data_IF_044575113034
#
_entry.id   IF_044575113034
#
_cell.length_a   1.000
_cell.length_b   1.000
_cell.length_c   1.000
_cell.angle_alpha   90.00
_cell.angle_beta   90.00
_cell.angle_gamma   90.00
#
_symmetry.space_group_name_H-M   'P 1'
#
loop_
_entity.id
_entity.type
_entity.pdbx_description
1 polymer ?
#
# COMPACT_ATOMS: atom_id res chain seq x y z
N UNK A 1 21.21 -64.11 -171.47
CA UNK A 1 20.51 -65.31 -170.90
C UNK A 1 19.37 -65.66 -171.38
N UNK A 2 18.36 -65.71 -172.05
CA UNK A 2 17.49 -67.36 -172.29
C UNK A 2 16.14 -66.95 -170.83
N UNK A 3 15.10 -67.06 -171.21
CA UNK A 3 14.07 -67.59 -172.02
C UNK A 3 12.93 -67.96 -171.55
N UNK A 4 11.64 -67.71 -172.25
CA UNK A 4 10.76 -68.26 -172.18
C UNK A 4 9.44 -68.74 -170.23
N UNK A 5 8.38 -68.25 -171.19
CA UNK A 5 7.86 -68.89 -169.86
C UNK A 5 6.21 -68.39 -170.31
N UNK A 6 5.13 -68.76 -171.26
CA UNK A 6 3.52 -68.38 -171.50
C UNK A 6 2.95 -69.01 -170.27
N UNK A 7 2.02 -68.18 -170.13
CA UNK A 7 0.35 -68.32 -169.58
C UNK A 7 -0.45 -67.90 -169.97
N UNK A 8 -1.49 -67.42 -170.94
CA UNK A 8 -2.62 -66.46 -171.22
C UNK A 8 -4.13 -67.53 -170.74
N UNK A 9 -5.20 -66.53 -170.96
CA UNK A 9 -6.56 -66.54 -170.94
C UNK A 9 -7.56 -66.57 -169.92
N UNK A 10 -7.77 -64.72 -170.06
CA UNK A 10 -9.56 -64.72 -170.68
C UNK A 10 -9.98 -63.23 -170.31
N UNK A 11 -10.19 -62.64 -171.32
CA UNK A 11 -11.26 -62.24 -171.88
C UNK A 11 -12.21 -61.32 -171.38
N UNK A 12 -13.19 -60.45 -171.40
CA UNK A 12 -13.37 -59.35 -172.97
C UNK A 12 -13.89 -58.50 -172.55
N UNK A 13 -13.73 -56.94 -173.06
CA UNK A 13 -13.43 -57.08 -174.60
C UNK A 13 -13.79 -55.56 -174.54
N UNK A 14 -13.81 -55.02 -175.43
CA UNK A 14 -13.23 -54.66 -176.97
C UNK A 14 -12.58 -53.12 -177.00
N UNK A 15 -11.37 -52.50 -177.41
CA UNK A 15 -10.51 -52.01 -178.76
C UNK A 15 -11.99 -51.02 -179.35
N UNK A 16 -10.74 -50.02 -180.13
CA UNK A 16 -9.83 -49.90 -180.81
C UNK A 16 -9.75 -48.59 -181.42
N UNK A 17 -9.42 -47.32 -181.16
CA UNK A 17 -7.74 -46.98 -182.28
C UNK A 17 -8.63 -46.88 -183.78
N UNK A 18 -8.44 -46.18 -184.67
CA UNK A 18 -7.75 -44.93 -184.59
C UNK A 18 -8.20 -44.28 -186.10
N UNK A 19 -7.80 -42.93 -185.70
CA UNK A 19 -7.02 -41.94 -186.98
C UNK A 19 -8.48 -40.92 -187.82
N UNK A 20 -8.43 -39.28 -188.08
CA UNK A 20 -8.09 -38.74 -188.70
C UNK A 20 -9.11 -37.80 -188.93
N UNK A 21 -8.91 -36.66 -188.65
CA UNK A 21 -8.92 -35.34 -189.25
C UNK A 21 -10.16 -34.05 -188.91
N UNK A 22 -10.03 -33.06 -188.70
CA UNK A 22 -10.37 -32.04 -188.61
C UNK A 22 -11.55 -31.29 -188.01
N UNK A 23 -11.38 -30.04 -187.34
CA UNK A 23 -12.20 -29.08 -186.28
C UNK A 23 -12.77 -29.42 -184.68
N UNK A 24 -13.19 -28.17 -184.37
CA UNK A 24 -12.38 -26.88 -183.42
C UNK A 24 -12.93 -27.15 -182.05
N UNK A 25 -12.30 -26.40 -180.97
CA UNK A 25 -13.05 -25.32 -180.30
C UNK A 25 -12.16 -25.32 -178.66
N UNK A 26 -12.34 -23.31 -178.70
CA UNK A 26 -13.06 -23.10 -177.21
C UNK A 26 -12.65 -23.70 -175.64
N UNK A 27 -11.75 -24.36 -175.69
CA UNK A 27 -11.88 -24.88 -173.97
C UNK A 27 -11.03 -24.46 -173.29
N UNK A 28 -9.69 -23.60 -173.87
CA UNK A 28 -8.58 -23.56 -173.07
C UNK A 28 -8.28 -22.06 -171.89
N UNK A 29 -9.46 -20.97 -172.78
CA UNK A 29 -9.60 -19.93 -171.99
C UNK A 29 -10.70 -20.46 -171.05
N UNK A 30 -11.87 -21.16 -171.12
CA UNK A 30 -12.97 -21.13 -169.83
C UNK A 30 -12.03 -22.32 -168.50
N UNK A 31 -11.01 -22.95 -168.63
CA UNK A 31 -10.36 -23.54 -168.18
C UNK A 31 -9.57 -22.54 -167.14
N UNK A 32 -8.65 -21.99 -167.59
CA UNK A 32 -8.40 -20.55 -167.28
C UNK A 32 -9.04 -19.62 -165.99
N UNK A 33 -10.15 -19.48 -166.77
CA UNK A 33 -11.19 -18.71 -165.71
C UNK A 33 -11.81 -19.35 -164.79
N UNK A 34 -12.10 -20.46 -164.82
CA UNK A 34 -12.44 -21.52 -163.90
C UNK A 34 -10.96 -22.23 -163.31
N UNK A 35 -10.06 -22.12 -163.34
CA UNK A 35 -8.19 -22.29 -162.28
C UNK A 35 -8.73 -21.00 -161.79
N UNK A 36 -8.48 -19.87 -162.05
CA UNK A 36 -8.32 -18.60 -161.27
C UNK A 36 -9.80 -18.39 -160.40
N UNK A 37 -10.90 -19.25 -160.65
CA UNK A 37 -12.10 -19.04 -159.47
C UNK A 37 -11.69 -20.33 -158.71
N UNK A 38 -11.23 -21.34 -158.89
CA UNK A 38 -10.67 -22.27 -158.20
C UNK A 38 -9.90 -21.84 -157.42
N UNK A 39 -8.81 -21.46 -157.74
CA UNK A 39 -7.36 -20.82 -156.65
C UNK A 39 -8.12 -19.94 -155.71
N UNK A 40 -8.89 -18.85 -156.18
CA UNK A 40 -9.74 -17.74 -155.26
C UNK A 40 -10.39 -18.35 -154.24
N UNK A 41 -11.51 -19.36 -154.58
CA UNK A 41 -12.24 -19.89 -153.64
C UNK A 41 -11.73 -20.79 -153.29
N UNK A 42 -10.61 -21.34 -153.38
CA UNK A 42 -9.84 -22.59 -152.65
C UNK A 42 -8.47 -21.34 -151.21
N UNK A 43 -8.33 -19.99 -151.85
CA UNK A 43 -7.77 -19.59 -150.86
C UNK A 43 -8.79 -18.64 -149.85
N UNK A 44 -9.96 -18.50 -150.30
CA UNK A 44 -11.15 -17.76 -148.93
C UNK A 44 -11.60 -19.17 -148.49
N UNK A 45 -11.27 -20.42 -148.90
CA UNK A 45 -11.87 -21.34 -148.17
C UNK A 45 -10.75 -21.89 -147.30
N UNK A 46 -9.79 -21.70 -147.59
CA UNK A 46 -8.78 -22.02 -146.33
C UNK A 46 -8.45 -20.76 -145.50
N UNK A 47 -8.29 -19.37 -145.98
CA UNK A 47 -8.46 -18.27 -145.09
C UNK A 47 -9.70 -18.11 -144.45
N UNK A 48 -11.06 -18.68 -144.98
CA UNK A 48 -12.17 -18.85 -143.56
C UNK A 48 -12.12 -20.05 -142.67
N UNK A 49 -11.30 -21.37 -143.35
CA UNK A 49 -10.96 -22.76 -142.21
C UNK A 49 -9.84 -21.59 -141.05
N UNK A 50 -8.90 -20.82 -141.60
CA UNK A 50 -7.96 -20.17 -140.58
C UNK A 50 -8.16 -19.82 -139.95
N UNK A 51 -9.41 -18.87 -140.33
CA UNK A 51 -10.14 -17.23 -138.78
C UNK A 51 -11.12 -18.62 -138.08
N UNK A 52 -11.89 -19.71 -138.75
CA UNK A 52 -12.26 -20.57 -137.61
C UNK A 52 -11.64 -21.27 -136.74
N UNK A 53 -10.50 -21.48 -137.08
CA UNK A 53 -9.77 -22.14 -136.07
C UNK A 53 -9.11 -21.31 -135.13
N UNK A 54 -8.67 -19.59 -135.78
CA UNK A 54 -8.17 -18.54 -134.55
C UNK A 54 -9.72 -18.53 -134.02
N UNK A 55 -10.92 -18.14 -134.02
CA UNK A 55 -12.10 -18.34 -133.44
C UNK A 55 -12.22 -19.38 -132.84
N UNK A 56 -11.78 -20.62 -132.80
CA UNK A 56 -12.03 -21.70 -132.36
C UNK A 56 -10.59 -22.03 -130.80
N UNK A 57 -9.37 -21.23 -131.54
CA UNK A 57 -8.36 -21.23 -130.58
C UNK A 57 -8.51 -20.02 -129.16
N UNK A 58 -8.83 -18.61 -129.69
CA UNK A 58 -9.31 -17.54 -129.19
C UNK A 58 -10.83 -17.94 -128.29
N UNK A 59 -11.53 -18.26 -128.07
CA UNK A 59 -12.71 -19.09 -127.87
C UNK A 59 -11.90 -20.10 -126.50
N UNK A 60 -11.57 -20.90 -127.10
CA UNK A 60 -10.73 -21.94 -125.89
C UNK A 60 -9.65 -21.34 -125.04
N UNK A 61 -9.05 -20.50 -125.54
CA UNK A 61 -7.89 -19.69 -124.67
C UNK A 61 -8.93 -18.71 -123.70
N UNK A 62 -10.18 -18.15 -123.90
CA UNK A 62 -11.01 -17.35 -123.49
C UNK A 62 -11.82 -18.24 -122.67
N UNK A 63 -11.71 -19.25 -122.46
CA UNK A 63 -12.77 -20.31 -121.84
C UNK A 63 -11.59 -21.36 -120.58
N UNK A 64 -10.43 -21.15 -121.06
CA UNK A 64 -9.31 -21.36 -120.09
C UNK A 64 -8.73 -19.98 -119.32
N UNK A 65 -8.80 -18.68 -119.69
CA UNK A 65 -8.38 -17.42 -118.33
C UNK A 65 -9.62 -17.83 -117.74
N UNK A 66 -10.96 -17.94 -118.43
CA UNK A 66 -12.47 -17.65 -117.44
C UNK A 66 -12.31 -18.86 -116.47
N UNK A 67 -11.79 -19.92 -116.93
CA UNK A 67 -11.78 -20.79 -116.02
C UNK A 67 -10.87 -20.88 -114.91
N UNK A 68 -9.49 -20.16 -115.16
CA UNK A 68 -8.11 -19.99 -114.62
C UNK A 68 -8.74 -18.91 -113.59
N UNK A 69 -9.46 -17.70 -114.46
CA UNK A 69 -10.01 -16.63 -113.36
C UNK A 69 -11.40 -17.11 -112.02
N UNK A 70 -12.11 -17.96 -112.59
CA UNK A 70 -13.11 -18.59 -111.46
C UNK A 70 -12.23 -19.48 -110.85
N UNK A 71 -11.11 -20.12 -110.82
CA UNK A 71 -10.37 -20.86 -109.75
C UNK A 71 -10.11 -19.96 -108.94
N UNK A 72 -8.85 -18.81 -109.45
CA UNK A 72 -8.57 -17.79 -108.68
C UNK A 72 -9.45 -17.26 -107.90
N UNK A 73 -10.82 -16.53 -108.43
CA UNK A 73 -11.99 -16.14 -107.98
C UNK A 73 -12.10 -16.66 -106.28
N UNK A 74 -12.19 -17.89 -106.58
CA UNK A 74 -12.42 -19.03 -105.42
C UNK A 74 -11.62 -19.51 -104.21
N UNK A 75 -10.08 -19.67 -104.65
CA UNK A 75 -9.11 -19.49 -103.63
C UNK A 75 -9.25 -18.06 -103.34
N UNK A 76 -9.13 -16.91 -103.93
CA UNK A 76 -9.02 -15.06 -103.54
C UNK A 76 -10.27 -15.15 -102.30
N UNK A 77 -11.52 -15.47 -102.56
CA UNK A 77 -12.60 -16.23 -101.63
C UNK A 77 -12.09 -16.24 -100.57
N UNK A 78 -11.70 -17.87 -100.82
CA UNK A 78 -11.31 -18.55 -99.70
C UNK A 78 -9.99 -17.97 -98.54
N UNK A 79 -8.86 -17.46 -98.72
CA UNK A 79 -8.13 -16.72 -98.79
C UNK A 79 -8.67 -15.55 -97.65
N UNK A 80 -10.09 -14.68 -98.57
CA UNK A 80 -10.22 -13.44 -97.72
C UNK A 80 -10.96 -13.57 -96.81
N UNK A 81 -11.54 -15.34 -96.53
CA UNK A 81 -12.40 -15.51 -95.46
C UNK A 81 -11.58 -16.06 -94.20
N UNK A 82 -10.40 -16.86 -94.78
CA UNK A 82 -9.26 -17.45 -93.52
C UNK A 82 -8.45 -15.50 -93.34
N UNK A 83 -8.19 -14.91 -93.66
CA UNK A 83 -7.73 -13.54 -93.66
C UNK A 83 -8.98 -12.65 -92.36
N UNK A 84 -10.35 -12.98 -92.76
CA UNK A 84 -11.35 -12.69 -92.20
C UNK A 84 -11.14 -13.20 -90.41
N UNK A 85 -11.45 -14.28 -90.93
CA UNK A 85 -11.81 -15.78 -89.78
C UNK A 85 -10.15 -15.15 -88.56
N UNK A 86 -8.98 -15.08 -89.09
CA UNK A 86 -7.58 -15.02 -88.15
C UNK A 86 -7.86 -13.50 -87.77
N UNK A 87 -8.12 -12.97 -88.61
CA UNK A 87 -8.57 -11.17 -87.74
C UNK A 87 -9.31 -11.03 -87.07
N UNK A 88 -10.66 -11.90 -87.04
CA UNK A 88 -11.49 -11.74 -85.83
C UNK A 88 -11.02 -12.64 -84.83
N UNK A 89 -10.33 -13.88 -84.62
CA UNK A 89 -9.57 -14.63 -83.55
C UNK A 89 -8.45 -14.11 -83.01
N UNK A 90 -7.80 -12.82 -84.01
CA UNK A 90 -6.54 -11.66 -83.36
C UNK A 90 -6.96 -10.53 -82.38
N UNK A 91 -8.18 -10.12 -82.87
CA UNK A 91 -9.47 -8.90 -82.27
C UNK A 91 -9.51 -9.78 -80.94
N UNK A 92 -10.33 -10.62 -81.21
CA UNK A 92 -10.49 -11.35 -79.77
C UNK A 92 -9.56 -12.09 -78.46
N UNK A 93 -8.45 -12.32 -78.90
CA UNK A 93 -7.29 -12.58 -78.36
C UNK A 93 -6.90 -11.27 -77.81
N UNK A 94 -6.70 -10.64 -78.59
CA UNK A 94 -6.61 -8.71 -78.22
C UNK A 94 -7.42 -8.09 -77.25
N UNK A 95 -8.53 -8.42 -76.94
CA UNK A 95 -9.75 -7.79 -76.27
C UNK A 95 -9.69 -8.85 -75.40
N UNK A 96 -9.23 -9.83 -75.02
CA UNK A 96 -8.79 -11.08 -74.03
C UNK A 96 -7.38 -10.63 -73.36
N UNK A 97 -6.36 -10.44 -73.82
CA UNK A 97 -5.11 -9.92 -73.12
C UNK A 97 -5.21 -8.27 -72.80
N UNK A 98 -5.75 -7.60 -73.08
CA UNK A 98 -6.26 -6.31 -72.31
C UNK A 98 -7.33 -6.57 -71.24
N UNK A 99 -8.21 -7.11 -71.31
CA UNK A 99 -9.01 -7.67 -69.92
C UNK A 99 -8.57 -8.60 -69.14
N UNK A 100 -7.23 -9.52 -69.48
CA UNK A 100 -6.10 -9.65 -68.64
C UNK A 100 -5.21 -9.08 -67.88
N UNK A 101 -4.87 -7.77 -68.16
CA UNK A 101 -4.07 -6.96 -67.82
C UNK A 101 -5.05 -5.67 -66.63
N UNK A 102 -5.50 -5.67 -67.44
CA UNK A 102 -7.00 -4.78 -66.61
C UNK A 102 -7.01 -5.37 -65.55
N UNK A 103 -7.38 -6.34 -65.27
CA UNK A 103 -7.71 -7.63 -63.84
C UNK A 103 -6.48 -8.05 -63.22
N UNK A 104 -5.25 -8.04 -63.95
CA UNK A 104 -3.71 -8.17 -62.98
C UNK A 104 -3.71 -6.79 -62.61
N UNK A 105 -3.57 -5.59 -63.01
CA UNK A 105 -3.48 -4.16 -62.48
C UNK A 105 -4.28 -4.09 -61.47
N UNK A 106 -5.20 -4.25 -61.64
CA UNK A 106 -6.48 -4.45 -60.29
C UNK A 106 -6.29 -5.61 -59.66
N UNK A 107 -5.56 -6.56 -59.57
CA UNK A 107 -5.37 -7.36 -58.28
C UNK A 107 -3.91 -6.80 -57.88
N UNK A 108 -2.92 -6.34 -58.72
CA UNK A 108 -1.59 -5.78 -57.71
C UNK A 108 -2.03 -4.31 -57.21
N UNK A 109 -2.82 -3.74 -57.20
CA UNK A 109 -3.73 -2.79 -56.56
C UNK A 109 -4.15 -3.42 -55.00
N UNK A 110 -4.57 -4.05 -55.38
CA UNK A 110 -5.69 -4.39 -54.18
C UNK A 110 -4.93 -5.57 -53.34
N UNK A 111 -3.69 -6.10 -53.92
CA UNK A 111 -2.74 -6.90 -53.25
C UNK A 111 -1.36 -5.66 -52.61
N UNK A 112 -0.96 -4.99 -53.30
CA UNK A 112 -0.32 -3.70 -52.50
C UNK A 112 -1.48 -2.82 -51.19
N UNK A 113 -2.24 -1.99 -51.52
CA UNK A 113 -3.23 -2.24 -50.38
C UNK A 113 -3.37 -3.29 -49.01
N UNK A 114 -3.54 -4.74 -49.65
CA UNK A 114 -3.40 -5.34 -48.21
C UNK A 114 -2.34 -5.60 -47.46
N UNK A 115 -1.32 -5.00 -48.49
CA UNK A 115 0.15 -5.24 -47.89
C UNK A 115 0.37 -4.25 -46.98
N UNK A 116 -0.11 -3.00 -47.47
CA UNK A 116 -0.02 -1.84 -46.45
C UNK A 116 -0.49 -1.82 -45.17
N UNK A 117 -1.86 -2.54 -45.58
CA UNK A 117 -2.78 -3.09 -43.80
C UNK A 117 -2.18 -4.23 -43.61
N UNK A 118 -1.10 -4.85 -43.66
CA UNK A 118 -0.66 -5.83 -42.83
C UNK A 118 0.46 -4.95 -42.70
N UNK A 119 1.29 -4.15 -42.90
CA UNK A 119 2.20 -3.51 -42.26
C UNK A 119 1.67 -2.44 -41.40
N UNK A 120 0.58 -1.67 -41.11
CA UNK A 120 -0.13 -0.99 -40.34
C UNK A 120 -0.44 -2.19 -38.97
N UNK A 121 -1.54 -2.88 -39.17
CA UNK A 121 -1.33 -4.04 -38.52
C UNK A 121 -0.21 -4.81 -37.61
N UNK A 122 0.88 -4.89 -38.43
CA UNK A 122 2.12 -5.35 -37.70
C UNK A 122 2.38 -4.09 -36.66
N UNK A 123 2.95 -3.01 -36.95
CA UNK A 123 2.96 -1.82 -36.04
C UNK A 123 2.06 -2.03 -34.87
N UNK A 124 0.62 -2.00 -34.84
CA UNK A 124 -0.23 -1.73 -34.10
C UNK A 124 0.51 -2.65 -32.76
N UNK A 125 0.44 -4.02 -33.53
CA UNK A 125 0.81 -4.93 -32.91
C UNK A 125 2.13 -4.87 -32.26
N UNK A 126 2.86 -4.72 -32.17
CA UNK A 126 4.51 -4.03 -31.78
C UNK A 126 3.60 -3.01 -30.47
N UNK A 127 3.33 -2.18 -31.07
CA UNK A 127 2.86 -1.10 -30.15
C UNK A 127 1.81 -1.67 -28.88
N UNK A 128 0.92 -2.50 -29.33
CA UNK A 128 0.31 -3.63 -28.19
C UNK A 128 0.78 -4.25 -27.74
N UNK A 129 2.27 -5.02 -27.79
CA UNK A 129 2.78 -5.48 -26.59
C UNK A 129 3.97 -4.57 -25.94
N UNK A 130 4.35 -3.49 -26.57
CA UNK A 130 5.23 -2.70 -25.67
C UNK A 130 4.23 -2.09 -24.60
N UNK A 131 3.24 -1.99 -25.00
CA UNK A 131 2.39 -1.17 -24.10
C UNK A 131 1.52 -1.97 -22.89
N UNK A 132 1.52 -3.44 -23.36
CA UNK A 132 1.49 -4.65 -22.35
C UNK A 132 2.38 -5.05 -21.33
N UNK A 133 3.24 -5.04 -21.95
CA UNK A 133 4.77 -5.71 -21.13
C UNK A 133 4.74 -4.10 -20.03
N UNK A 134 4.50 -2.41 -20.19
CA UNK A 134 4.26 -1.76 -19.28
C UNK A 134 3.77 -1.98 -18.71
N UNK A 135 2.17 -2.32 -18.86
CA UNK A 135 1.04 -2.66 -18.21
C UNK A 135 1.90 -3.46 -16.42
N UNK A 136 2.29 -4.58 -17.55
CA UNK A 136 2.98 -6.04 -16.58
C UNK A 136 3.80 -5.24 -15.58
N UNK A 137 4.78 -5.15 -16.58
CA UNK A 137 5.72 -4.24 -15.20
C UNK A 137 4.96 -3.43 -14.17
N UNK A 138 4.33 -2.46 -14.53
CA UNK A 138 3.79 -1.90 -13.64
C UNK A 138 2.72 -1.94 -12.69
N UNK A 139 2.54 -3.92 -12.95
CA UNK A 139 0.99 -3.74 -12.00
C UNK A 139 2.35 -5.18 -11.24
N UNK A 140 3.37 -5.71 -11.52
CA UNK A 140 4.19 -6.42 -10.98
C UNK A 140 4.76 -5.06 -9.44
N UNK A 141 5.10 -3.57 -10.03
CA UNK A 141 5.41 -2.86 -9.49
C UNK A 141 4.62 -2.70 -8.09
N UNK A 142 2.87 -2.56 -8.58
CA UNK A 142 1.66 -2.09 -7.59
C UNK A 142 2.13 -3.44 -6.49
N UNK A 143 1.92 -4.95 -6.64
CA UNK A 143 2.13 -5.49 -6.25
C UNK A 143 2.85 -5.72 -4.69
N UNK A 144 3.99 -5.35 -5.59
CA UNK A 144 5.31 -5.57 -4.53
C UNK A 144 4.83 -4.19 -3.76
N UNK A 145 4.66 -2.76 -3.86
CA UNK A 145 4.02 -1.91 -3.04
C UNK A 145 2.86 -2.26 -2.26
N UNK A 146 2.21 -2.80 -2.86
CA UNK A 146 0.71 -3.56 -2.06
C UNK A 146 1.10 -4.41 -0.59
N UNK A 147 2.21 -4.83 -1.29
CA UNK A 147 3.22 -6.57 -0.14
C UNK A 147 3.84 -5.58 0.86
N UNK A 148 4.16 -4.97 0.56
CA UNK A 148 5.11 -3.96 1.57
C UNK A 148 4.07 -2.84 2.25
N UNK A 149 3.03 -2.27 1.65
CA UNK A 149 2.43 -1.42 2.85
C UNK A 149 1.26 -2.07 3.65
N UNK A 150 0.89 -4.01 3.09
CA UNK A 150 0.43 -4.51 4.23
C UNK A 150 1.49 -4.95 5.10
N UNK A 151 2.58 -5.14 4.97
CA UNK A 151 3.52 -5.59 5.85
C UNK A 151 3.72 -4.87 6.83
N UNK A 152 4.11 -3.45 6.29
CA UNK A 152 4.26 -1.90 6.93
C UNK A 152 3.20 -1.77 8.20
N UNK A 153 1.78 -1.96 7.95
CA UNK A 153 0.35 -1.73 8.63
C UNK A 153 0.59 -3.22 9.67
N UNK A 154 1.17 -4.79 9.45
CA UNK A 154 0.93 -5.38 10.06
C UNK A 154 1.90 -5.17 11.49
N UNK A 155 2.86 -4.48 10.99
CA UNK A 155 4.36 -4.25 12.12
C UNK A 155 3.89 -3.01 13.18
N UNK A 156 3.13 -1.87 12.40
CA UNK A 156 2.73 -1.05 13.10
C UNK A 156 1.54 -1.36 13.87
N UNK A 157 0.49 -1.99 13.68
CA UNK A 157 -1.07 -2.21 14.38
C UNK A 157 -0.08 -3.40 15.35
N UNK A 158 1.18 -4.19 15.39
CA UNK A 158 1.81 -4.97 16.63
C UNK A 158 2.23 -4.02 17.72
N UNK A 159 3.04 -3.10 16.90
CA UNK A 159 3.28 -2.19 17.79
C UNK A 159 2.34 -1.32 18.34
N UNK A 160 1.18 -0.68 18.07
CA UNK A 160 0.01 -0.54 19.10
C UNK A 160 -0.25 -1.28 19.98
N UNK A 161 -0.41 -2.45 19.74
CA UNK A 161 -0.71 -3.68 20.50
C UNK A 161 0.00 -3.56 21.66
N UNK A 162 1.46 -3.65 21.41
CA UNK A 162 2.28 -3.90 22.63
C UNK A 162 2.55 -2.81 23.51
N UNK A 163 2.10 -1.19 22.59
CA UNK A 163 2.21 0.14 23.75
C UNK A 163 0.73 -0.03 24.51
N UNK A 164 -0.15 -0.50 24.00
CA UNK A 164 -1.43 -0.73 24.52
C UNK A 164 -1.40 -1.91 25.81
N UNK A 165 -0.35 -2.88 25.79
CA UNK A 165 -0.36 -3.34 27.08
C UNK A 165 0.87 -2.83 27.61
N UNK A 166 1.49 -1.99 26.95
CA UNK A 166 2.72 -1.11 27.81
C UNK A 166 2.75 -0.31 29.02
N UNK A 167 1.00 0.53 28.16
CA UNK A 167 -0.05 1.38 28.86
C UNK A 167 -0.39 0.47 29.97
N UNK A 168 -1.14 -0.37 30.09
CA UNK A 168 -2.25 -1.29 30.56
C UNK A 168 -1.02 -1.49 32.33
N UNK A 169 -0.45 -1.89 31.70
CA UNK A 169 1.04 -2.68 32.59
C UNK A 169 1.17 -1.33 33.42
N UNK A 170 1.68 0.41 33.05
CA UNK A 170 2.33 1.33 34.02
C UNK A 170 0.90 1.77 34.92
N UNK A 171 -0.08 1.61 34.36
CA UNK A 171 -1.24 1.99 34.98
C UNK A 171 -1.36 0.98 36.40
N UNK A 172 -1.55 -0.33 35.94
CA UNK A 172 -1.40 -1.45 37.10
C UNK A 172 -0.53 -0.59 37.94
N UNK A 173 0.94 -0.62 37.84
CA UNK A 173 2.11 -0.47 38.39
C UNK A 173 1.67 0.74 39.04
N UNK A 174 1.69 2.08 38.23
CA UNK A 174 1.20 3.54 38.94
C UNK A 174 -0.35 3.06 39.94
N UNK A 175 -1.46 2.50 40.14
CA UNK A 175 -2.33 1.91 41.35
C UNK A 175 -1.73 1.36 42.10
N UNK A 176 -0.95 0.58 41.99
CA UNK A 176 0.04 -0.53 43.19
C UNK A 176 0.69 0.89 43.92
N UNK A 177 1.44 1.68 43.04
CA UNK A 177 2.40 2.72 44.14
C UNK A 177 1.50 3.55 44.90
N UNK A 178 0.41 3.46 44.22
CA UNK A 178 -0.68 4.87 45.20
C UNK A 178 -1.17 4.05 46.20
N UNK A 179 -1.66 3.15 46.27
CA UNK A 179 -2.24 1.50 46.99
C UNK A 179 -0.85 1.54 48.34
N UNK A 180 0.17 1.45 47.68
CA UNK A 180 1.40 1.74 48.83
C UNK A 180 1.24 2.71 49.35
N UNK A 181 1.98 4.18 48.68
CA UNK A 181 1.62 5.17 49.10
C UNK A 181 1.10 5.61 50.39
N UNK A 182 -0.61 5.20 50.17
CA UNK A 182 -1.62 5.39 51.24
C UNK A 182 -1.42 4.68 52.25
N UNK A 183 -1.28 3.30 52.26
CA UNK A 183 -0.60 2.13 53.89
C UNK A 183 0.80 3.09 54.33
N UNK A 184 1.28 3.22 53.26
CA UNK A 184 2.90 4.08 54.20
C UNK A 184 2.41 5.47 55.02
N UNK A 185 1.52 5.91 54.60
CA UNK A 185 1.43 7.38 54.90
C UNK A 185 -0.07 7.01 56.16
N UNK A 186 -0.75 5.86 56.04
CA UNK A 186 -1.75 5.05 57.08
C UNK A 186 -0.88 4.99 58.48
N UNK A 187 0.24 3.84 57.80
CA UNK A 187 1.12 3.62 59.11
C UNK A 187 2.39 4.66 59.61
N UNK A 188 2.67 5.95 59.13
CA UNK A 188 3.15 6.81 60.07
C UNK A 188 2.08 7.61 60.56
N UNK A 189 1.01 7.67 60.06
CA UNK A 189 0.22 8.37 61.04
C UNK A 189 0.10 7.49 62.44
N UNK A 190 -0.17 6.23 62.46
CA UNK A 190 -0.34 5.51 63.54
C UNK A 190 0.90 5.13 64.86
N UNK A 191 2.08 5.48 63.48
CA UNK A 191 3.52 6.32 64.40
C UNK A 191 3.32 7.10 65.03
N UNK A 192 2.97 8.13 64.57
CA UNK A 192 3.16 9.28 64.78
C UNK A 192 2.17 9.74 66.43
N UNK A 193 1.00 9.01 65.92
CA UNK A 193 -0.06 8.76 67.39
C UNK A 193 0.50 8.15 68.48
N UNK A 194 0.77 6.73 68.23
CA UNK A 194 1.86 5.63 69.43
C UNK A 194 2.75 6.98 70.18
N UNK A 195 3.90 7.52 69.14
CA UNK A 195 5.02 8.49 69.55
C UNK A 195 4.29 9.88 70.58
N UNK A 196 3.17 10.05 70.13
CA UNK A 196 2.82 10.95 71.31
C UNK A 196 2.04 10.37 72.35
N UNK A 197 1.41 9.36 72.44
CA UNK A 197 1.09 8.66 73.70
C UNK A 197 2.30 8.09 74.43
N UNK A 198 3.59 7.50 73.72
CA UNK A 198 4.43 7.30 74.87
C UNK A 198 5.26 8.59 75.14
N UNK A 199 5.24 9.73 74.75
CA UNK A 199 5.45 10.97 75.46
C UNK A 199 4.94 11.03 76.85
N UNK A 200 3.42 11.36 76.00
CA UNK A 200 2.81 11.52 77.15
C UNK A 200 3.14 10.51 78.44
N UNK A 201 2.64 9.54 78.22
CA UNK A 201 3.47 8.40 79.45
C UNK A 201 4.58 8.60 80.04
N UNK A 202 5.31 8.80 79.78
CA UNK A 202 6.68 9.53 79.76
C UNK A 202 6.83 10.66 80.83
N UNK A 203 5.77 11.23 80.18
CA UNK A 203 5.79 12.74 80.77
C UNK A 203 5.05 12.46 82.45
N UNK A 204 3.80 12.20 82.05
CA UNK A 204 3.05 11.17 83.26
C UNK A 204 3.92 10.15 84.29
N UNK A 205 4.84 9.25 84.60
CA UNK A 205 5.79 8.82 85.01
C UNK A 205 6.58 9.62 85.13
N UNK A 206 7.08 10.95 85.00
CA UNK A 206 7.99 11.78 85.38
C UNK A 206 7.40 12.38 86.58
N UNK A 207 6.09 12.98 86.69
CA UNK A 207 5.40 13.63 87.30
C UNK A 207 5.40 12.55 88.81
N UNK A 208 4.61 11.47 88.65
CA UNK A 208 4.64 10.58 89.48
C UNK A 208 5.93 10.29 90.20
N UNK A 209 7.08 10.36 89.52
CA UNK A 209 8.49 10.01 90.40
C UNK A 209 8.54 11.00 91.14
N UNK A 210 8.50 12.63 90.74
CA UNK A 210 8.62 13.71 91.13
C UNK A 210 7.86 13.70 92.60
N UNK A 211 6.38 13.35 91.98
CA UNK A 211 5.53 13.01 93.48
C UNK A 211 6.41 12.10 94.65
N UNK A 212 6.25 11.02 94.17
CA UNK A 212 7.39 9.76 94.96
C UNK A 212 8.26 10.07 95.66
N UNK A 213 9.42 10.78 95.11
CA UNK A 213 10.30 11.39 95.56
C UNK A 213 10.38 12.39 96.52
N UNK A 214 9.70 13.43 96.49
CA UNK A 214 8.94 14.02 97.33
C UNK A 214 8.51 13.56 98.58
N UNK A 215 7.23 12.81 98.54
CA UNK A 215 6.81 11.86 99.80
C UNK A 215 7.91 11.22 100.57
N UNK A 216 8.90 10.73 99.47
CA UNK A 216 10.20 9.77 100.01
C UNK A 216 11.21 10.53 100.93
N UNK A 217 11.06 12.39 100.79
CA UNK A 217 11.91 12.76 101.73
C UNK A 217 11.23 13.16 103.06
N UNK A 218 10.23 13.43 102.48
CA UNK A 218 9.11 13.77 103.70
C UNK A 218 9.46 12.66 104.86
N UNK A 219 9.58 11.33 104.14
CA UNK A 219 9.62 10.02 105.57
C UNK A 219 11.33 9.86 105.74
N UNK A 220 12.35 10.27 105.66
CA UNK A 220 13.79 10.31 105.53
C UNK A 220 14.48 11.66 106.44
N UNK A 221 12.77 12.46 106.91
CA UNK A 221 13.29 13.90 107.32
C UNK A 221 13.84 12.81 108.69
N UNK A 222 14.94 12.90 109.99
CA UNK A 222 15.48 12.53 111.40
C UNK A 222 14.18 12.75 111.82
N UNK A 223 13.63 11.65 113.01
CA UNK A 223 12.40 11.99 113.48
C UNK A 223 12.73 13.31 114.86
N UNK A 224 11.82 14.03 114.60
CA UNK A 224 11.84 15.40 115.41
C UNK A 224 11.68 14.61 117.29
N UNK A 225 13.48 15.02 117.87
CA UNK A 225 14.36 14.88 118.98
C UNK A 225 14.61 16.53 119.60
N UNK A 226 14.23 15.91 121.42
CA UNK A 226 15.09 17.08 122.06
C UNK A 226 16.23 16.58 122.60
N UNK A 227 16.83 15.34 122.36
CA UNK A 227 17.95 15.25 122.86
C UNK A 227 19.24 16.33 121.63
N UNK A 228 19.58 16.19 122.86
CA UNK A 228 21.17 17.57 122.13
C UNK A 228 20.80 18.72 122.09
N UNK A 229 19.55 19.66 122.22
CA UNK A 229 18.87 20.14 121.70
C UNK A 229 18.78 21.45 122.96
N UNK A 230 18.43 23.04 122.43
CA UNK A 230 17.86 23.64 123.51
C UNK A 230 16.80 24.31 123.85
N UNK A 231 15.99 23.05 124.84
CA UNK A 231 14.60 23.18 125.05
C UNK A 231 14.21 23.94 125.48
N UNK A 232 13.02 25.17 124.71
CA UNK A 232 12.26 25.88 125.57
C UNK A 232 11.14 25.46 125.81
N UNK A 233 10.27 25.43 126.82
CA UNK A 233 8.87 24.98 126.36
C UNK A 233 7.76 26.27 126.29
N UNK A 234 7.31 26.32 125.89
CA UNK A 234 5.80 27.21 125.66
C UNK A 234 4.55 26.20 126.79
N UNK A 235 4.25 26.87 127.41
CA UNK A 235 2.68 26.75 127.69
C UNK A 235 1.75 27.84 127.49
N UNK A 236 0.52 27.33 126.59
CA UNK A 236 -0.58 28.00 126.58
C UNK A 236 -2.08 27.54 127.34
N UNK A 237 -2.47 28.22 128.15
CA UNK A 237 -3.73 27.77 128.42
C UNK A 237 -5.07 29.28 128.64
N UNK A 238 -6.22 29.47 128.55
CA UNK A 238 -7.32 30.54 128.14
C UNK A 238 -8.02 30.47 129.62
N UNK A 239 -7.99 31.63 130.34
CA UNK A 239 -8.32 31.38 131.76
C UNK A 239 -9.52 33.03 131.75
N UNK A 240 -10.54 32.58 132.38
CA UNK A 240 -11.75 33.78 132.06
C UNK A 240 -11.92 34.88 130.78
N UNK A 241 -11.33 34.02 129.75
CA UNK A 241 -11.45 34.37 128.65
C UNK A 241 -10.16 35.03 128.10
N UNK A 242 -8.85 35.57 128.71
CA UNK A 242 -7.61 35.74 128.55
C UNK A 242 -6.61 34.77 128.46
N UNK A 243 -5.98 34.86 127.21
CA UNK A 243 -4.82 34.34 126.78
C UNK A 243 -3.52 34.19 127.67
N UNK A 244 -3.08 33.01 128.77
CA UNK A 244 -1.86 33.23 129.32
C UNK A 244 -0.97 32.42 128.39
N UNK A 245 0.14 33.11 127.96
CA UNK A 245 1.22 32.62 127.36
C UNK A 245 1.85 32.57 128.70
N UNK A 246 2.69 30.83 128.73
CA UNK A 246 3.94 31.20 129.46
C UNK A 246 5.28 30.56 128.90
N UNK A 247 7.37 31.20 129.34
CA UNK A 247 7.78 30.39 128.36
C UNK A 247 8.54 29.94 129.66
N UNK A 248 8.90 29.16 129.31
CA UNK A 248 10.40 28.47 129.75
C UNK A 248 11.53 28.43 129.20
N UNK A 249 12.97 29.00 129.07
CA UNK A 249 13.87 29.36 127.98
C UNK A 249 14.55 28.38 128.91
N UNK A 250 15.81 27.93 127.95
CA UNK A 250 17.01 26.85 127.99
C UNK A 250 17.23 27.05 129.92
N UNK A 251 17.95 26.05 130.52
CA UNK A 251 18.03 25.75 131.92
C UNK A 251 17.00 27.00 133.30
N UNK A 252 15.90 27.38 132.61
CA UNK A 252 15.23 28.27 133.28
C UNK A 252 14.26 27.24 134.38
N UNK A 253 14.37 27.38 135.53
CA UNK A 253 13.34 26.66 136.65
C UNK A 253 12.29 26.85 136.35
N UNK A 254 11.72 28.14 136.34
CA UNK A 254 10.30 28.56 136.11
C UNK A 254 9.33 28.78 135.47
N UNK A 255 7.81 29.13 134.67
CA UNK A 255 7.60 29.36 133.49
C UNK A 255 7.62 31.21 133.86
N UNK A 256 7.74 31.95 133.13
CA UNK A 256 7.29 33.52 132.98
C UNK A 256 6.18 33.60 132.28
N UNK A 257 4.83 34.35 132.65
CA UNK A 257 3.82 35.06 131.81
C UNK A 257 4.25 36.04 131.19
N UNK A 258 4.01 35.88 129.80
CA UNK A 258 4.04 37.03 128.83
C UNK A 258 2.94 37.30 128.01
N UNK A 259 2.95 38.44 127.26
CA UNK A 259 2.03 38.50 126.13
C UNK A 259 2.58 37.71 125.05
N UNK A 260 1.81 37.85 123.92
CA UNK A 260 1.95 36.88 122.27
C UNK A 260 2.72 37.57 121.91
N UNK A 261 3.11 39.21 121.60
CA UNK A 261 4.20 39.99 121.28
C UNK A 261 5.41 39.21 122.00
N UNK A 262 5.87 39.45 123.39
CA UNK A 262 6.75 39.12 124.18
C UNK A 262 7.47 37.22 123.92
N UNK A 263 6.24 36.79 123.79
CA UNK A 263 6.48 35.23 123.55
C UNK A 263 7.49 35.21 122.10
N UNK A 264 6.68 35.96 120.73
CA UNK A 264 7.51 35.82 119.72
C UNK A 264 8.86 36.56 120.14
N UNK A 265 8.63 37.44 120.25
CA UNK A 265 10.28 38.50 120.67
C UNK A 265 11.57 38.10 121.33
N UNK A 266 10.88 37.22 122.41
CA UNK A 266 11.68 36.13 123.01
C UNK A 266 12.34 35.15 122.26
N UNK A 267 10.99 34.06 121.35
CA UNK A 267 11.89 32.90 120.67
C UNK A 267 12.78 33.61 119.78
N UNK A 268 12.06 34.60 118.87
CA UNK A 268 13.14 35.38 118.00
C UNK A 268 14.24 35.48 118.19
N UNK A 269 14.30 35.54 119.52
CA UNK A 269 16.15 36.55 120.07
C UNK A 269 16.61 34.62 120.37
N UNK A 270 15.76 33.49 121.00
CA UNK A 270 16.48 32.25 121.30
C UNK A 270 16.99 31.99 119.81
N UNK A 271 15.81 32.41 119.11
CA UNK A 271 15.86 31.62 117.46
C UNK A 271 17.45 31.84 116.66
N UNK A 272 17.29 33.25 116.97
CA UNK A 272 18.91 34.09 116.00
C UNK A 272 20.13 33.11 117.33
N UNK A 273 19.97 32.83 118.45
CA UNK A 273 21.29 32.49 119.42
C UNK A 273 21.35 31.03 118.92
N UNK A 274 20.42 30.35 119.18
CA UNK A 274 20.58 28.63 118.77
C UNK A 274 20.54 28.02 117.68
N UNK A 275 19.41 29.08 116.55
CA UNK A 275 19.59 28.55 114.91
C UNK A 275 19.22 27.57 115.37
N UNK A 276 19.78 26.55 114.64
CA UNK A 276 19.13 25.22 114.36
C UNK A 276 19.44 24.24 115.75
N UNK A 277 19.05 24.56 116.35
CA UNK A 277 19.30 23.59 117.75
C UNK A 277 18.52 23.90 118.66
N UNK A 278 17.55 25.08 118.01
CA UNK A 278 16.49 25.56 119.40
C UNK A 278 15.39 24.35 119.25
N UNK A 279 14.85 23.65 119.99
CA UNK A 279 13.45 22.60 120.63
C UNK A 279 12.30 23.74 121.10
N UNK A 280 11.58 23.82 119.93
CA UNK A 280 10.64 24.71 120.78
C UNK A 280 9.01 23.20 121.55
N UNK A 281 9.28 23.09 123.19
CA UNK A 281 8.17 22.14 123.99
C UNK A 281 7.25 22.91 124.06
N UNK A 282 5.95 22.41 122.68
CA UNK A 282 4.76 23.66 123.05
C UNK A 282 3.84 22.36 124.03
N UNK A 283 2.75 23.12 125.29
CA UNK A 283 2.16 22.23 126.29
C UNK A 283 1.02 22.82 126.50
N UNK A 284 0.27 22.07 125.97
CA UNK A 284 -1.00 22.56 126.17
C UNK A 284 -1.58 21.31 127.31
N UNK A 285 -1.96 22.34 128.62
CA UNK A 285 -3.37 21.39 129.46
C UNK A 285 -4.32 20.99 128.77
N UNK A 286 -4.74 20.12 129.38
CA UNK A 286 -5.99 19.20 129.25
C UNK A 286 -7.13 20.18 129.93
N UNK A 287 -6.95 20.92 130.50
CA UNK A 287 -8.08 22.17 131.03
C UNK A 287 -7.21 23.34 130.38
N UNK A 288 -6.70 23.46 129.37
CA UNK A 288 -6.68 24.93 128.83
C UNK A 288 -7.54 25.77 128.01
N UNK A 289 -8.70 25.36 128.02
CA UNK A 289 -9.75 26.03 127.68
C UNK A 289 -9.67 26.44 126.10
N UNK A 290 -8.72 25.98 125.04
CA UNK A 290 -8.60 26.17 123.83
C UNK A 290 -9.38 25.25 123.28
N UNK A 291 -9.59 26.20 122.08
CA UNK A 291 -10.70 24.84 120.69
C UNK A 291 -9.12 24.23 120.19
N UNK A 292 -9.52 23.10 119.56
CA UNK A 292 -8.79 22.11 119.00
C UNK A 292 -7.93 22.88 117.57
N UNK A 293 -8.63 23.97 116.77
CA UNK A 293 -8.11 24.37 115.65
C UNK A 293 -6.97 25.95 116.74
N UNK A 294 -7.40 26.27 117.52
CA UNK A 294 -6.26 27.33 118.55
C UNK A 294 -5.40 27.06 118.39
N UNK A 295 -5.28 26.00 119.40
CA UNK A 295 -4.15 25.12 120.05
C UNK A 295 -3.02 24.46 118.31
N UNK A 296 -3.80 24.51 117.67
CA UNK A 296 -3.17 23.66 116.36
C UNK A 296 -2.40 24.65 115.73
N UNK A 297 -3.10 25.87 115.26
CA UNK A 297 -2.93 26.86 114.89
C UNK A 297 -1.54 27.61 115.18
N UNK A 298 -1.81 27.80 116.78
CA UNK A 298 -0.36 28.55 117.72
C UNK A 298 0.43 27.04 117.76
N UNK A 299 0.62 26.06 117.62
CA UNK A 299 1.55 24.67 117.37
C UNK A 299 2.26 25.10 116.22
N UNK A 300 1.19 24.97 115.41
CA UNK A 300 1.93 25.23 113.65
C UNK A 300 2.63 26.66 113.66
N UNK A 301 2.09 28.04 113.92
CA UNK A 301 3.15 28.99 113.62
C UNK A 301 4.00 29.24 114.64
N UNK A 302 4.38 28.76 115.37
CA UNK A 302 5.14 28.35 116.12
C UNK A 302 6.40 27.70 116.38
N UNK A 303 5.89 26.44 115.69
CA UNK A 303 6.97 25.52 115.06
C UNK A 303 7.67 25.63 113.94
N UNK A 304 6.51 25.89 112.99
CA UNK A 304 7.03 26.55 112.08
C UNK A 304 8.18 27.94 111.39
N UNK A 305 8.39 28.33 112.47
CA UNK A 305 8.75 29.74 112.55
C UNK A 305 9.91 29.69 113.68
N UNK A 306 10.13 28.63 114.63
CA UNK A 306 11.52 28.84 115.68
C UNK A 306 11.47 27.31 116.20
N UNK A 307 11.63 26.44 115.81
CA UNK A 307 11.49 25.04 116.33
C UNK A 307 12.70 24.63 115.22
N UNK A 308 13.67 24.16 115.08
CA UNK A 308 14.70 23.28 114.86
C UNK A 308 14.22 22.39 113.45
N UNK A 309 13.31 21.91 113.89
CA UNK A 309 13.11 20.36 112.73
C UNK A 309 12.15 20.94 111.66
N UNK A 310 11.81 21.97 112.06
CA UNK A 310 10.67 22.81 110.39
C UNK A 310 11.04 23.76 109.89
N UNK A 311 12.61 23.82 109.92
CA UNK A 311 13.56 24.88 109.14
C UNK A 311 14.51 24.52 108.36
N UNK A 312 13.32 23.66 107.27
CA UNK A 312 14.05 23.35 106.05
C UNK A 312 14.55 24.33 105.16
#
# INVERSE_FOLDING_TARGET
>A
MDSQGFVDLRQNGHSHGQGESFWPSFTDIMMVVVMIFIITSTVLIVRNWELVVELQNTVAAERQAAALAASRQETNESLESQLARLQSELSEAHIRNLRLAEENSDVQKALADREQRILSLRAENQQLDSRREVLERRTAALSRDLERTSAERETLQAQYEQRGERIKRINAQLQQLEETLAERLAELGTVRQERAAARQQLAGLRADYETLDAKYQELIKPARTAEDREVVAVRYRRVDGEARIQLRGPGEAAFAELSEAELHERLSALKNRYEKELYVKIIIPSESGLSYNEAWSFTQNLLSRYDYYYQD
#
